data_IF_285922961568
#
_entry.id   IF_285922961568
#
_cell.length_a   1.000
_cell.length_b   1.000
_cell.length_c   1.000
_cell.angle_alpha   90.00
_cell.angle_beta   90.00
_cell.angle_gamma   90.00
#
_symmetry.space_group_name_H-M   'P 1'
#
loop_
_entity.id
_entity.type
_entity.pdbx_description
1 polymer ?
#
# COMPACT_ATOMS: atom_id res chain seq x y z
N UNK A 1 6.83 1.45 -3.94
CA UNK A 1 5.37 -0.05 -4.59
C UNK A 1 3.99 0.44 -5.18
N UNK A 2 3.83 0.72 -4.14
CA UNK A 2 1.69 1.27 -4.27
C UNK A 2 1.69 1.56 -5.78
N UNK A 3 2.10 2.68 -5.85
CA UNK A 3 1.75 3.85 -6.94
C UNK A 3 2.30 3.81 -8.01
N UNK A 4 3.60 2.83 -7.98
CA UNK A 4 4.15 2.18 -9.27
C UNK A 4 3.73 1.07 -10.23
N UNK A 5 2.99 -0.43 -8.75
CA UNK A 5 2.12 -0.79 -8.95
C UNK A 5 1.48 -0.64 -9.48
N UNK A 6 0.59 0.12 -9.68
CA UNK A 6 -0.94 1.26 -10.32
C UNK A 6 -0.41 1.76 -11.65
N UNK A 7 0.38 2.16 -11.67
CA UNK A 7 1.27 2.75 -12.97
C UNK A 7 1.37 1.26 -14.29
N UNK A 8 2.04 0.38 -13.84
CA UNK A 8 1.98 -1.02 -14.54
C UNK A 8 0.71 -1.37 -14.56
N UNK A 9 -0.36 -1.44 -13.77
CA UNK A 9 -1.46 -2.33 -13.88
C UNK A 9 -2.21 -1.36 -15.28
N UNK A 10 -1.96 0.09 -15.29
CA UNK A 10 -2.43 0.85 -15.96
C UNK A 10 -1.98 1.20 -17.57
N UNK A 11 -0.14 0.02 -17.62
CA UNK A 11 0.80 0.45 -18.57
C UNK A 11 0.95 2.35 -19.03
N UNK A 12 0.88 2.88 -17.31
CA UNK A 12 0.91 3.96 -17.83
C UNK A 12 2.57 4.62 -18.15
N UNK A 13 2.89 5.23 -19.01
CA UNK A 13 3.95 5.81 -19.30
C UNK A 13 4.34 6.91 -18.21
N UNK A 14 5.37 6.84 -17.28
CA UNK A 14 5.74 7.73 -16.19
C UNK A 14 7.51 7.79 -16.07
N UNK A 15 7.61 8.96 -15.36
CA UNK A 15 8.94 9.31 -14.93
C UNK A 15 9.26 8.71 -13.64
N UNK A 16 9.77 7.81 -13.03
CA UNK A 16 10.59 7.50 -11.70
C UNK A 16 11.32 8.58 -11.27
N UNK A 17 10.93 9.66 -10.26
CA UNK A 17 11.81 10.38 -9.42
C UNK A 17 12.31 9.96 -8.27
N UNK A 18 13.28 9.04 -8.22
CA UNK A 18 14.22 8.66 -6.89
C UNK A 18 14.31 9.50 -5.72
N UNK A 19 13.65 9.45 -4.72
CA UNK A 19 14.11 10.37 -3.63
C UNK A 19 14.14 9.45 -2.49
N UNK A 20 15.19 9.20 -2.00
CA UNK A 20 15.65 8.58 -0.63
C UNK A 20 15.30 9.32 0.59
N UNK A 21 13.80 8.33 0.92
CA UNK A 21 13.42 8.48 2.34
C UNK A 21 14.40 8.91 3.62
N UNK A 22 15.90 8.10 3.32
CA UNK A 22 17.17 8.17 4.22
C UNK A 22 18.08 9.10 3.65
N UNK A 23 18.09 10.01 4.39
CA UNK A 23 19.27 11.13 3.46
C UNK A 23 18.77 12.35 3.45
N UNK A 24 17.97 13.02 4.37
CA UNK A 24 17.35 14.06 3.97
C UNK A 24 16.59 15.03 2.77
N UNK A 25 16.92 14.11 1.94
CA UNK A 25 15.91 14.33 0.50
C UNK A 25 14.73 14.98 0.36
N UNK A 26 13.99 14.31 1.32
CA UNK A 26 12.69 14.68 1.58
C UNK A 26 12.29 16.25 2.51
N UNK A 27 13.29 16.44 2.75
CA UNK A 27 13.85 17.71 3.96
C UNK A 27 14.41 19.02 3.04
N UNK A 28 14.71 18.98 1.78
CA UNK A 28 14.98 19.79 0.86
C UNK A 28 13.86 20.58 0.53
N UNK A 29 13.94 21.77 0.71
CA UNK A 29 12.31 23.36 0.41
C UNK A 29 11.71 22.48 -0.90
N UNK A 30 12.82 21.84 -2.07
CA UNK A 30 11.94 21.94 -3.23
C UNK A 30 10.91 20.38 -3.34
N UNK A 31 11.54 19.80 -2.13
CA UNK A 31 10.55 18.75 -2.08
C UNK A 31 9.65 18.64 -0.89
N UNK A 32 10.01 19.70 0.32
CA UNK A 32 9.02 20.37 1.09
C UNK A 32 7.63 21.57 0.70
N UNK A 33 7.83 22.02 -0.80
CA UNK A 33 6.86 22.95 -1.49
C UNK A 33 5.97 21.72 -2.20
N UNK A 34 6.31 20.31 -2.24
CA UNK A 34 5.40 19.38 -2.90
C UNK A 34 4.63 18.49 -1.73
N UNK A 35 5.32 18.39 -1.00
CA UNK A 35 4.64 17.46 0.38
C UNK A 35 5.51 17.88 1.70
N UNK A 36 4.68 19.08 2.28
CA UNK A 36 5.27 19.47 3.39
C UNK A 36 5.42 18.29 4.76
N UNK A 37 4.37 16.77 4.64
CA UNK A 37 4.66 16.45 5.81
C UNK A 37 5.88 15.19 5.15
N UNK A 38 7.13 15.40 4.36
CA UNK A 38 8.28 14.82 4.34
C UNK A 38 8.54 13.59 4.04
N UNK A 39 7.44 13.18 2.97
CA UNK A 39 6.86 11.39 2.90
C UNK A 39 6.70 11.38 1.41
N UNK A 40 7.16 10.40 1.09
CA UNK A 40 6.60 9.44 -0.10
C UNK A 40 5.65 8.67 -0.12
N UNK A 41 5.10 8.66 -0.84
CA UNK A 41 5.14 8.91 -2.81
C UNK A 41 4.91 9.77 -2.69
N UNK A 42 4.74 10.62 -3.61
CA UNK A 42 3.84 11.77 -4.00
C UNK A 42 3.98 11.59 -5.74
N UNK A 43 2.54 11.86 -6.20
CA UNK A 43 2.13 11.66 -7.84
C UNK A 43 2.00 13.48 -8.05
N UNK A 44 2.88 13.39 -9.45
CA UNK A 44 2.45 14.56 -9.76
C UNK A 44 1.89 14.68 -11.62
N UNK A 45 0.76 15.28 -11.45
CA UNK A 45 0.40 14.95 -13.26
C UNK A 45 -0.24 16.49 -13.32
N UNK A 46 0.70 16.49 -14.24
CA UNK A 46 0.38 18.47 -14.66
C UNK A 46 0.90 18.81 -13.54
N UNK A 47 -0.28 20.03 -13.44
CA UNK A 47 0.12 20.66 -11.93
C UNK A 47 -0.47 20.51 -10.75
N UNK A 48 -0.85 18.98 -10.95
CA UNK A 48 -1.78 19.05 -9.96
C UNK A 48 -0.95 17.94 -8.93
N UNK A 49 -1.21 18.01 -7.92
CA UNK A 49 0.05 17.15 -7.00
C UNK A 49 -0.94 16.29 -5.86
N UNK A 50 -0.68 15.14 -5.48
CA UNK A 50 -1.27 14.59 -4.88
C UNK A 50 -0.05 13.41 -3.91
N UNK A 51 -0.55 13.33 -2.86
CA UNK A 51 0.03 12.37 -1.68
C UNK A 51 -0.64 11.57 -1.03
N UNK A 52 -0.46 10.58 -0.42
CA UNK A 52 -1.13 9.24 0.11
C UNK A 52 -1.17 8.17 -0.81
N UNK A 53 -0.34 7.02 -0.72
CA UNK A 53 -0.16 6.08 -1.65
C UNK A 53 -1.87 5.77 -1.83
N UNK A 54 -2.54 5.43 -0.71
CA UNK A 54 -4.02 4.59 -1.59
C UNK A 54 -5.13 5.85 -2.18
N UNK A 55 -4.71 7.28 -2.13
CA UNK A 55 -5.16 8.49 -2.36
C UNK A 55 -4.57 8.21 -4.01
N UNK A 56 -3.49 8.24 -4.09
CA UNK A 56 -2.77 7.88 -5.36
C UNK A 56 -3.44 6.88 -6.07
N UNK A 57 -3.10 5.62 -5.56
CA UNK A 57 -3.68 4.60 -6.33
C UNK A 57 -5.41 4.67 -7.12
N UNK A 58 -6.21 5.37 -6.00
CA UNK A 58 -7.61 5.36 -6.12
C UNK A 58 -7.61 6.36 -7.51
N UNK A 59 -6.86 7.78 -7.44
CA UNK A 59 -6.63 7.92 -8.51
C UNK A 59 -6.56 8.01 -9.90
N UNK A 60 -5.40 7.52 -10.22
CA UNK A 60 -5.29 6.48 -11.42
C UNK A 60 -5.94 5.89 -11.61
N UNK A 61 -6.39 5.12 -10.76
CA UNK A 61 -7.63 3.72 -11.13
C UNK A 61 -9.16 4.71 -11.60
N UNK A 62 -9.36 5.69 -10.67
CA UNK A 62 -10.49 6.53 -11.69
C UNK A 62 -10.37 7.23 -12.77
N UNK A 63 -9.30 7.54 -12.90
CA UNK A 63 -8.82 8.70 -14.17
C UNK A 63 -8.34 7.97 -15.19
N UNK A 64 -7.45 6.73 -15.01
CA UNK A 64 -6.87 6.19 -16.61
C UNK A 64 -7.20 4.80 -16.35
N UNK A 65 -7.95 4.21 -15.25
CA UNK A 65 -8.43 2.67 -15.14
C UNK A 65 -9.58 1.88 -16.46
N UNK A 66 -10.42 2.99 -16.90
CA UNK A 66 -11.57 2.65 -18.10
C UNK A 66 -11.87 1.88 -16.95
N UNK A 67 -12.58 2.03 -15.83
CA UNK A 67 -14.20 1.16 -15.55
C UNK A 67 -12.59 -0.08 -14.59
N UNK A 68 -11.76 -0.47 -14.77
CA UNK A 68 -11.27 -1.48 -14.33
C UNK A 68 -10.53 -1.48 -13.03
N UNK A 69 -10.03 -1.86 -12.63
CA UNK A 69 -9.39 -1.89 -10.91
C UNK A 69 -9.93 -1.15 -9.92
N UNK A 70 -11.59 -0.21 -10.32
CA UNK A 70 -11.83 0.00 -9.22
C UNK A 70 -13.58 -0.06 -9.54
N UNK A 71 -14.53 -0.02 -8.53
CA UNK A 71 -15.73 -0.01 -8.59
C UNK A 71 -16.39 1.58 -9.23
N UNK A 72 -17.41 1.69 -10.05
CA UNK A 72 -17.93 2.32 -10.27
C UNK A 72 -18.34 3.77 -8.92
N UNK A 73 -18.29 4.83 -9.10
CA UNK A 73 -18.85 5.59 -8.06
C UNK A 73 -20.12 5.59 -7.51
N UNK A 74 -20.70 6.05 -6.15
CA UNK A 74 -21.91 5.75 -5.93
C UNK A 74 -22.83 4.47 -6.18
N UNK A 75 -21.88 3.20 -5.95
CA UNK A 75 -22.17 2.33 -6.02
C UNK A 75 -22.21 1.38 -4.48
N UNK A 76 -22.94 0.24 -3.96
CA UNK A 76 -22.26 -0.57 -2.80
C UNK A 76 -20.86 -0.25 -3.05
N UNK A 77 -19.95 -1.70 -3.76
CA UNK A 77 -19.02 -1.88 -4.44
C UNK A 77 -17.59 -1.19 -4.02
N UNK A 78 -18.54 0.55 -4.40
CA UNK A 78 -17.27 1.69 -3.94
C UNK A 78 -17.09 1.64 -2.36
N UNK A 79 -18.47 1.57 -1.82
CA UNK A 79 -18.17 1.91 -0.68
C UNK A 79 -17.56 0.87 0.35
N UNK A 80 -17.85 -0.58 0.26
CA UNK A 80 -16.85 -1.69 0.12
C UNK A 80 -15.31 -1.38 0.13
N UNK A 81 -15.25 -0.81 -1.29
CA UNK A 81 -13.62 -0.26 -1.97
C UNK A 81 -13.47 0.40 -0.69
N UNK A 82 -14.05 1.62 -1.04
CA UNK A 82 -13.41 2.43 0.33
C UNK A 82 -13.65 2.49 1.98
N UNK A 83 -14.46 1.16 2.14
CA UNK A 83 -13.90 0.48 3.50
C UNK A 83 -12.36 -0.37 3.51
N UNK A 84 -12.31 -1.00 2.74
CA UNK A 84 -11.05 -1.80 2.83
C UNK A 84 -9.79 -1.19 2.53
N UNK A 85 -10.05 -0.54 1.86
CA UNK A 85 -9.00 0.89 1.59
C UNK A 85 -8.69 2.13 3.25
N UNK A 86 -9.68 2.01 3.45
CA UNK A 86 -9.35 2.45 5.34
C UNK A 86 -9.30 1.74 6.23
N UNK A 87 -9.36 1.01 6.18
CA UNK A 87 -9.40 -0.48 6.97
C UNK A 87 -7.61 -1.07 7.09
N UNK A 88 -6.93 -1.07 5.81
CA UNK A 88 -5.79 -1.48 5.49
C UNK A 88 -5.18 -0.82 5.87
N UNK A 89 -5.25 0.78 5.20
CA UNK A 89 -4.15 1.52 6.19
C UNK A 89 -4.10 2.22 7.37
N UNK A 90 -5.63 1.76 7.80
CA UNK A 90 -5.70 2.34 9.61
C UNK A 90 -5.24 1.06 10.59
N UNK A 91 -5.83 -0.03 10.07
CA UNK A 91 -5.53 -0.78 11.08
C UNK A 91 -4.54 -2.20 10.90
N UNK A 92 -3.94 -1.95 9.28
CA UNK A 92 -2.76 -3.11 9.11
C UNK A 92 -1.28 -2.21 8.91
N UNK A 93 -1.64 -1.13 8.48
CA UNK A 93 -0.51 -0.49 8.08
C UNK A 93 -0.07 0.51 9.09
N UNK A 94 -0.82 1.85 9.53
CA UNK A 94 -0.45 2.71 10.51
C UNK A 94 -0.29 2.51 11.84
N UNK A 95 -1.12 1.69 12.63
CA UNK A 95 -1.30 0.93 13.95
C UNK A 95 -0.59 0.11 13.98
N UNK A 96 0.23 -0.32 13.29
CA UNK A 96 0.46 -2.19 13.18
C UNK A 96 1.98 -2.09 12.35
N UNK A 97 2.43 -2.37 11.11
CA UNK A 97 3.51 -2.57 10.79
C UNK A 97 4.29 -1.08 10.94
N UNK A 98 3.70 0.04 10.57
CA UNK A 98 4.17 1.23 10.66
C UNK A 98 4.64 1.48 11.91
N UNK A 99 4.26 1.00 12.63
CA UNK A 99 4.41 1.32 14.33
C UNK A 99 5.59 0.75 14.44
N UNK A 100 5.79 -0.64 14.24
CA UNK A 100 7.12 -1.74 14.59
C UNK A 100 7.90 -0.79 13.22
N UNK A 101 8.29 -0.60 12.04
CA UNK A 101 8.76 0.40 11.60
C UNK A 101 9.61 0.81 12.38
N UNK A 102 9.04 2.00 12.53
CA UNK A 102 9.33 3.41 13.60
C UNK A 102 10.13 3.25 15.04
N UNK A 103 9.63 2.04 15.76
CA UNK A 103 9.99 1.50 16.94
C UNK A 103 11.03 0.46 16.85
N UNK A 104 11.56 -0.04 16.02
CA UNK A 104 12.51 -0.92 15.84
C UNK A 104 13.20 -0.81 14.48
N UNK A 105 13.13 -0.41 13.82
CA UNK A 105 14.20 -0.41 12.36
C UNK A 105 14.31 1.00 12.34
N UNK A 106 13.35 1.79 12.58
CA UNK A 106 14.04 3.06 12.56
C UNK A 106 14.11 3.72 13.88
N UNK A 107 14.65 3.08 15.06
CA UNK A 107 14.37 3.78 16.57
C UNK A 107 16.14 4.32 16.81
N UNK A 108 17.00 4.65 16.08
CA UNK A 108 17.65 5.41 16.15
C UNK A 108 17.27 6.90 15.62
N UNK A 109 16.15 6.91 14.62
CA UNK A 109 15.20 8.57 14.59
C UNK A 109 14.06 8.93 15.76
N UNK A 110 13.24 7.39 15.85
CA UNK A 110 12.36 7.99 16.49
C UNK A 110 11.94 7.38 17.86
N UNK A 111 13.15 6.92 18.34
CA UNK A 111 12.94 5.94 19.80
C UNK A 111 12.57 4.92 19.62
N UNK A 112 13.02 3.96 20.68
CA UNK A 112 12.57 2.68 20.54
C UNK A 112 11.68 2.48 21.56
N UNK A 113 10.52 2.11 21.26
CA UNK A 113 9.33 1.42 21.98
C UNK A 113 8.68 0.29 21.96
N UNK A 114 9.66 -0.76 22.79
CA UNK A 114 8.96 -2.13 22.69
C UNK A 114 8.04 -2.47 23.11
N UNK A 115 7.59 -1.79 24.07
CA UNK A 115 5.48 -2.42 24.22
C UNK A 115 5.02 -1.33 23.35
N UNK A 116 4.77 -0.61 22.50
CA UNK A 116 4.35 -0.31 21.47
C UNK A 116 4.58 -1.16 20.23
N UNK A 117 5.49 -1.79 20.18
CA UNK A 117 5.85 -2.52 19.00
C UNK A 117 5.19 -3.88 19.39
N UNK A 118 5.00 -4.66 20.37
CA UNK A 118 4.66 -5.26 20.99
C UNK A 118 2.88 -5.29 21.07
N UNK A 119 2.65 -4.33 21.25
CA UNK A 119 0.95 -4.01 21.06
C UNK A 119 0.76 -4.05 19.47
N UNK A 120 1.45 -3.46 18.68
CA UNK A 120 1.17 -3.65 17.02
C UNK A 120 1.53 -5.18 16.89
N UNK A 121 2.66 -5.52 17.08
CA UNK A 121 2.03 -7.03 16.23
C UNK A 121 0.97 -8.11 17.12
N UNK A 122 0.39 -7.77 18.17
CA UNK A 122 -0.62 -8.26 18.71
C UNK A 122 -1.79 -7.72 17.78
N UNK A 123 -2.00 -6.38 17.30
CA UNK A 123 -3.04 -5.50 16.92
C UNK A 123 -2.61 -5.95 15.22
N UNK A 124 -1.77 -6.33 14.84
CA UNK A 124 -1.62 -6.78 13.49
C UNK A 124 -2.31 -8.44 13.68
N UNK A 125 -1.70 -8.80 14.06
CA UNK A 125 -2.17 -10.79 14.31
C UNK A 125 -3.91 -10.62 14.98
N UNK A 126 -4.38 -9.55 14.88
CA UNK A 126 -5.65 -9.69 15.60
C UNK A 126 -6.77 -9.09 14.36
N UNK A 127 -5.73 -7.74 13.73
CA UNK A 127 -6.75 -7.09 12.50
C UNK A 127 -6.67 -7.84 11.28
N UNK A 128 -5.79 -8.90 10.97
CA UNK A 128 -5.78 -9.46 9.54
C UNK A 128 -6.88 -10.71 9.51
N UNK A 129 -6.86 -11.15 10.60
CA UNK A 129 -7.56 -12.54 10.84
C UNK A 129 -9.37 -11.88 10.00
N UNK A 130 -9.59 -10.32 10.03
CA UNK A 130 -10.48 -9.95 9.71
C UNK A 130 -11.00 -10.57 7.54
N UNK A 131 -9.28 -9.86 6.93
CA UNK A 131 -9.21 -10.66 5.60
C UNK A 131 -8.92 -11.78 5.55
N UNK A 132 -8.61 -13.03 6.55
CA UNK A 132 -8.37 -13.72 6.31
C UNK A 132 -9.67 -14.65 6.17
N UNK A 133 -10.95 -14.66 6.84
CA UNK A 133 -11.77 -14.95 6.86
C UNK A 133 -12.81 -14.20 5.93
N UNK A 134 -12.96 -13.18 5.42
CA UNK A 134 -13.21 -13.04 4.25
C UNK A 134 -12.96 -13.54 2.96
N UNK A 135 -11.50 -13.79 2.77
CA UNK A 135 -10.63 -14.57 1.49
C UNK A 135 -11.06 -16.03 1.59
N UNK A 136 -11.41 -16.60 2.61
CA UNK A 136 -11.96 -17.80 2.55
C UNK A 136 -12.60 -17.87 1.61
N UNK A 137 -14.04 -17.27 1.22
CA UNK A 137 -14.70 -17.37 0.58
C UNK A 137 -15.12 -16.30 -0.61
N UNK A 138 -14.00 -15.97 -0.99
CA UNK A 138 -13.86 -13.89 -1.94
C UNK A 138 -12.67 -14.51 -2.84
N UNK A 139 -12.55 -14.34 -4.08
CA UNK A 139 -11.16 -14.33 -4.45
C UNK A 139 -10.82 -13.00 -4.20
N UNK A 140 -11.39 -11.94 -4.29
CA UNK A 140 -10.95 -10.94 -4.46
C UNK A 140 -11.88 -10.10 -2.96
N UNK A 141 -11.33 -8.52 -2.76
CA UNK A 141 -11.56 -7.92 -1.82
C UNK A 141 -13.11 -7.78 -2.10
N UNK A 142 -12.92 -6.41 -3.28
CA UNK A 142 -13.91 -6.57 -3.76
C UNK A 142 -14.41 -6.72 -4.98
N UNK A 143 -15.84 -7.32 -5.10
CA UNK A 143 -16.45 -7.68 -6.47
C UNK A 143 -15.69 -9.20 -6.97
N UNK A 144 -15.63 -9.18 -8.24
CA UNK A 144 -15.21 -10.67 -9.11
C UNK A 144 -13.85 -10.17 -9.16
N UNK A 145 -13.11 -9.37 -9.40
CA UNK A 145 -11.46 -8.85 -10.39
C UNK A 145 -10.87 -7.90 -9.10
N UNK A 146 -9.81 -7.77 -9.16
CA UNK A 146 -8.53 -7.20 -8.86
C UNK A 146 -8.88 -5.93 -9.10
N UNK A 147 -8.90 -5.18 -7.42
CA UNK A 147 -9.12 -3.90 -7.27
C UNK A 147 -7.39 -3.18 -6.58
N UNK A 148 -8.07 -1.88 -6.25
CA UNK A 148 -7.19 -1.00 -5.70
C UNK A 148 -6.74 -1.56 -4.03
N UNK A 149 -7.89 -1.90 -4.00
CA UNK A 149 -7.71 -2.75 -2.31
C UNK A 149 -7.03 -3.70 -2.26
N UNK A 150 -7.06 -4.81 -3.43
CA UNK A 150 -6.46 -5.94 -3.32
C UNK A 150 -4.57 -5.79 -3.55
N UNK A 151 -4.28 -4.50 -4.16
CA UNK A 151 -2.91 -3.30 -4.62
C UNK A 151 -2.77 -3.84 -3.20
N UNK A 152 -3.41 -2.71 -2.13
CA UNK A 152 -2.98 -2.00 -1.33
C UNK A 152 -2.53 -3.19 -0.29
N UNK A 153 -3.57 -4.44 -0.20
CA UNK A 153 -3.69 -5.21 1.08
C UNK A 153 -2.55 -6.52 0.68
N UNK A 154 -2.03 -6.78 -0.54
CA UNK A 154 -1.12 -7.44 -1.19
C UNK A 154 0.26 -6.37 -0.50
N UNK A 155 0.52 -5.47 -0.59
CA UNK A 155 1.52 -4.46 -0.11
C UNK A 155 1.83 -4.75 1.12
N UNK A 156 0.82 -5.14 1.98
CA UNK A 156 0.69 -5.08 3.38
C UNK A 156 0.95 -6.78 3.67
N UNK A 157 0.51 -7.76 3.22
CA UNK A 157 0.99 -8.53 3.54
C UNK A 157 2.65 -9.61 3.30
N UNK A 158 3.60 -8.95 2.01
CA UNK A 158 4.52 -9.04 1.47
C UNK A 158 5.19 -8.12 2.43
N UNK A 159 4.78 -6.82 3.00
CA UNK A 159 5.68 -6.15 3.91
C UNK A 159 5.41 -7.15 5.48
N UNK A 160 3.94 -7.31 5.70
CA UNK A 160 3.64 -8.73 7.08
C UNK A 160 4.84 -9.69 7.06
N UNK A 161 5.23 -10.78 5.55
CA UNK A 161 6.61 -11.35 5.24
C UNK A 161 7.66 -11.32 5.80
N UNK A 162 7.58 -9.80 5.04
CA UNK A 162 9.33 -9.48 5.09
C UNK A 162 9.44 -9.20 6.98
N UNK A 163 8.88 -9.05 7.17
CA UNK A 163 9.04 -8.87 9.43
C UNK A 163 8.52 -10.07 10.08
N UNK A 164 8.31 -10.93 9.02
CA UNK A 164 8.57 -12.52 9.91
C UNK A 164 7.56 -13.16 10.43
N UNK A 165 5.90 -11.54 10.44
CA UNK A 165 4.41 -12.86 10.13
C UNK A 165 4.47 -13.94 9.93
N UNK A 166 3.90 -14.93 10.42
CA UNK A 166 3.45 -16.02 9.78
C UNK A 166 1.76 -15.83 9.46
N UNK A 167 1.69 -15.65 8.50
CA UNK A 167 0.36 -15.81 7.42
C UNK A 167 -0.55 -17.09 7.11
N UNK A 168 -1.71 -16.85 7.23
CA UNK A 168 -1.98 -18.61 7.02
C UNK A 168 -2.36 -18.99 5.41
N UNK A 169 -1.69 -20.16 5.33
CA UNK A 169 -2.66 -20.59 3.43
C UNK A 169 -3.23 -20.03 2.95
N UNK A 170 -4.28 -19.42 3.39
CA UNK A 170 -5.12 -18.78 2.89
C UNK A 170 -4.76 -17.17 2.20
N UNK A 171 -4.20 -16.70 3.03
CA UNK A 171 -3.60 -15.48 2.76
C UNK A 171 -2.16 -15.40 2.02
N UNK A 172 -1.32 -16.36 2.54
CA UNK A 172 -0.14 -16.88 1.33
C UNK A 172 -0.59 -17.09 -0.34
N UNK A 173 -1.95 -17.72 0.01
CA UNK A 173 -2.45 -17.96 -1.84
C UNK A 173 -2.79 -16.72 -2.39
N UNK A 174 -3.62 -15.88 -1.72
CA UNK A 174 -3.93 -14.94 -1.94
C UNK A 174 -3.09 -13.85 -2.75
N UNK A 175 -2.18 -14.13 -1.47
CA UNK A 175 -0.89 -12.88 -2.05
C UNK A 175 0.11 -13.42 -3.10
N UNK A 176 0.32 -14.77 -3.03
CA UNK A 176 1.13 -15.46 -4.40
C UNK A 176 0.28 -15.18 -5.46
N UNK A 177 -1.42 -15.22 -5.62
CA UNK A 177 -1.92 -15.32 -6.65
C UNK A 177 -1.38 -13.02 -7.19
N UNK A 178 -1.67 -12.64 -6.38
CA UNK A 178 -1.62 -11.05 -7.05
C UNK A 178 -0.10 -10.86 -7.43
N UNK A 179 0.91 -11.46 -6.11
CA UNK A 179 2.61 -11.14 -7.16
C UNK A 179 2.86 -11.73 -8.36
N UNK A 180 1.90 -12.65 -8.97
CA UNK A 180 1.86 -13.31 -9.68
C UNK A 180 2.36 -12.38 -10.81
N UNK A 181 1.19 -11.42 -10.68
CA UNK A 181 0.81 -10.33 -11.96
C UNK A 181 1.84 -9.76 -12.41
N UNK A 182 2.58 -9.91 -13.81
CA UNK A 182 3.34 -9.49 -14.54
C UNK A 182 3.24 -7.58 -14.21
N UNK A 183 2.33 -7.11 -13.96
CA UNK A 183 2.75 -5.86 -13.41
C UNK A 183 3.48 -5.51 -11.79
N UNK A 184 2.57 -6.25 -11.24
CA UNK A 184 3.68 -6.27 -9.84
C UNK A 184 5.35 -6.54 -10.19
N UNK A 185 5.35 -7.81 -10.75
CA UNK A 185 7.37 -8.05 -11.14
C UNK A 185 7.93 -6.72 -11.82
N UNK A 186 6.85 -6.23 -12.46
CA UNK A 186 7.99 -5.00 -13.54
C UNK A 186 7.64 -3.81 -12.41
N UNK A 187 6.85 -3.30 -11.55
CA UNK A 187 6.71 -2.77 -10.43
C UNK A 187 7.67 -3.05 -9.72
N UNK A 188 7.95 -4.31 -9.44
CA UNK A 188 9.74 -4.74 -8.09
C UNK A 188 10.48 -4.70 -8.83
N UNK A 189 10.79 -4.75 -9.60
CA UNK A 189 11.75 -5.03 -10.42
C UNK A 189 12.18 -3.09 -10.79
N UNK A 190 11.73 -2.53 -10.92
CA UNK A 190 11.75 -0.88 -11.28
C UNK A 190 12.16 -0.16 -9.97
N UNK A 191 11.79 -1.00 -8.66
CA UNK A 191 12.39 -0.36 -7.15
C UNK A 191 13.62 -0.72 -6.97
N UNK A 192 14.14 -2.05 -7.35
CA UNK A 192 15.49 -2.78 -7.09
C UNK A 192 16.41 -1.42 -8.08
N UNK A 193 16.10 -1.12 -8.80
CA UNK A 193 16.87 -0.17 -9.84
C UNK A 193 17.02 1.33 -9.25
N UNK A 194 16.37 1.64 -8.30
CA UNK A 194 16.09 3.08 -7.55
C UNK A 194 16.96 3.14 -6.03
#
# INVERSE_FOLDING_TARGET
MRAHWACHELGLDYEPKVIGSRGGFTQKPEFRNLNPKEKIPVLTDKQFVLTESAAIVTYLFDTYGQKRFIPEPYTKDRALYNQWMSFIQMELDAHTLYVIRKHRDLESLYGAAPAAVEAAIDGFNKQIQVADHFLQSNEYLVGASFTGADLLMTTILTWAEAYGFELSSNLTDYSGRQTSREAYKSAALSLIHI
#
